data_IF_362658426836
#
_entry.id   IF_362658426836
#
_cell.length_a   1.000
_cell.length_b   1.000
_cell.length_c   1.000
_cell.angle_alpha   90.00
_cell.angle_beta   90.00
_cell.angle_gamma   90.00
#
_symmetry.space_group_name_H-M   'P 1'
#
loop_
_entity.id
_entity.type
_entity.pdbx_description
1 polymer ?
#
# COMPACT_ATOMS: atom_id res chain seq x y z
N UNK A 1 40.70 24.32 -34.64
CA UNK A 1 39.49 23.81 -35.24
C UNK A 1 38.77 23.40 -34.40
N UNK A 2 37.86 24.27 -33.38
CA UNK A 2 37.19 23.96 -31.82
C UNK A 2 36.15 24.02 -32.48
N UNK A 3 35.13 23.71 -32.47
CA UNK A 3 33.64 23.87 -32.45
C UNK A 3 32.78 22.80 -32.73
N UNK A 4 32.10 22.31 -31.62
CA UNK A 4 31.04 21.84 -31.18
C UNK A 4 30.42 22.29 -30.17
N UNK A 5 29.31 23.00 -30.46
CA UNK A 5 28.27 24.00 -29.99
C UNK A 5 27.37 22.97 -29.92
N UNK A 6 27.23 22.68 -28.63
CA UNK A 6 26.37 21.82 -27.92
C UNK A 6 25.48 23.17 -27.13
N UNK A 7 24.40 23.63 -28.04
CA UNK A 7 23.76 23.98 -27.93
C UNK A 7 22.36 23.52 -26.76
N UNK A 8 22.52 23.56 -25.49
CA UNK A 8 21.62 23.08 -24.23
C UNK A 8 19.98 24.05 -24.97
N UNK A 9 19.58 23.30 -25.03
CA UNK A 9 17.71 23.67 -24.97
C UNK A 9 17.11 24.17 -23.70
N UNK A 10 17.02 24.96 -23.83
CA UNK A 10 16.53 25.63 -22.59
C UNK A 10 14.80 25.61 -22.94
N UNK A 11 14.42 24.81 -22.26
CA UNK A 11 12.87 24.52 -22.45
C UNK A 11 12.28 25.03 -20.84
N UNK A 12 11.46 26.61 -21.25
CA UNK A 12 10.67 26.67 -20.23
C UNK A 12 9.72 26.19 -19.83
N UNK A 13 9.55 25.46 -18.19
CA UNK A 13 9.00 25.11 -17.55
C UNK A 13 7.90 26.14 -17.03
N UNK A 14 6.55 26.03 -17.70
CA UNK A 14 5.49 26.57 -16.68
C UNK A 14 4.88 26.51 -15.57
N UNK A 15 4.32 27.77 -14.72
CA UNK A 15 3.92 27.42 -13.55
C UNK A 15 2.61 26.52 -13.44
N UNK A 16 2.56 25.53 -12.17
CA UNK A 16 1.36 24.52 -12.25
C UNK A 16 -0.02 25.82 -11.35
N UNK A 17 -0.52 25.07 -12.81
CA UNK A 17 -2.21 25.81 -12.66
C UNK A 17 -3.06 25.09 -11.76
N UNK A 18 -2.94 23.89 -11.45
CA UNK A 18 -3.38 23.29 -10.00
C UNK A 18 -2.35 22.20 -9.92
N UNK A 19 -2.67 21.70 -8.12
CA UNK A 19 -2.03 20.85 -7.89
C UNK A 19 -2.82 20.28 -6.39
N UNK A 20 -2.60 19.18 -6.03
CA UNK A 20 -3.12 18.71 -4.36
C UNK A 20 -1.77 17.93 -3.87
N UNK A 21 -1.63 18.16 -2.38
CA UNK A 21 -1.00 17.52 -1.36
C UNK A 21 -1.52 16.64 -0.67
N UNK A 22 -1.49 15.58 -0.38
CA UNK A 22 -1.74 14.38 0.53
C UNK A 22 -1.73 14.60 1.62
N UNK A 23 -2.49 14.09 2.69
CA UNK A 23 -2.27 14.29 4.08
C UNK A 23 -1.93 12.65 4.77
N UNK A 24 -2.43 11.44 3.85
CA UNK A 24 -2.54 10.04 4.61
C UNK A 24 -2.04 10.03 6.05
N UNK A 25 -0.71 10.55 6.50
CA UNK A 25 0.32 10.52 7.37
C UNK A 25 -0.87 11.36 8.35
N UNK A 26 -1.51 12.39 8.64
CA UNK A 26 -2.20 12.69 9.21
C UNK A 26 -4.07 12.68 9.27
N UNK A 27 -4.70 11.82 8.04
CA UNK A 27 -5.75 11.17 8.48
C UNK A 27 -6.04 10.24 9.82
N UNK A 28 -7.01 10.49 10.81
CA UNK A 28 -7.39 10.01 11.51
C UNK A 28 -7.87 8.47 11.73
N UNK A 29 -8.31 8.07 10.40
CA UNK A 29 -8.69 7.26 10.35
C UNK A 29 -7.84 5.51 9.28
N UNK A 30 -6.70 6.80 8.50
CA UNK A 30 -6.01 6.13 7.91
C UNK A 30 -4.19 5.98 8.66
N UNK A 31 -3.85 6.92 8.29
CA UNK A 31 -2.32 7.20 9.15
C UNK A 31 -0.77 6.03 8.54
N UNK A 32 -1.17 6.02 7.39
CA UNK A 32 -0.39 5.35 6.36
C UNK A 32 -1.00 5.23 4.85
N UNK A 33 0.06 4.95 4.29
CA UNK A 33 -0.29 4.37 3.04
C UNK A 33 -0.11 3.00 2.69
N UNK A 34 0.78 2.04 3.09
CA UNK A 34 0.63 0.60 2.72
C UNK A 34 2.04 0.32 4.38
N UNK A 35 1.64 -0.96 4.30
CA UNK A 35 2.47 -2.19 5.38
C UNK A 35 3.70 -2.43 4.97
N UNK A 36 4.94 -2.78 5.82
CA UNK A 36 6.04 -3.20 5.04
C UNK A 36 6.72 -4.22 6.32
N UNK A 37 7.43 -4.99 6.01
CA UNK A 37 8.16 -5.71 7.02
C UNK A 37 9.53 -4.67 7.71
N UNK A 38 9.52 -4.48 9.16
CA UNK A 38 10.42 -3.71 9.69
C UNK A 38 11.60 -4.65 9.86
N UNK A 39 12.79 -4.28 9.80
CA UNK A 39 14.07 -4.94 10.12
C UNK A 39 13.35 -6.08 11.37
N UNK A 40 13.94 -6.92 11.72
CA UNK A 40 13.84 -8.19 12.91
C UNK A 40 12.50 -8.79 13.11
N UNK A 41 11.10 -7.96 12.01
CA UNK A 41 10.36 -8.99 11.61
C UNK A 41 10.34 -9.81 10.80
N UNK A 42 9.19 -10.95 10.27
CA UNK A 42 8.88 -11.81 9.39
C UNK A 42 7.48 -11.86 8.61
N UNK A 43 7.68 -12.21 7.51
CA UNK A 43 6.23 -12.21 6.80
C UNK A 43 5.23 -13.02 7.49
N UNK A 44 5.22 -13.53 8.18
CA UNK A 44 4.20 -14.48 8.66
C UNK A 44 3.43 -13.65 9.59
N UNK A 45 4.33 -12.61 10.30
CA UNK A 45 3.48 -11.91 11.16
C UNK A 45 1.67 -11.42 9.97
N UNK A 46 1.67 -11.28 8.41
CA UNK A 46 0.66 -11.33 8.36
C UNK A 46 -0.23 -12.41 7.99
N UNK A 47 0.44 -13.63 8.15
CA UNK A 47 -0.48 -14.52 8.17
C UNK A 47 -1.17 -14.52 10.17
N UNK A 48 -0.32 -14.03 11.25
CA UNK A 48 -0.98 -14.01 12.53
C UNK A 48 -1.96 -12.79 12.24
N UNK A 49 -1.93 -11.88 11.69
CA UNK A 49 -2.66 -10.90 12.03
C UNK A 49 -4.02 -11.55 11.62
N UNK A 50 -3.66 -12.45 10.53
CA UNK A 50 -4.95 -12.92 9.49
C UNK A 50 -5.98 -14.19 10.34
N UNK A 51 -5.48 -14.44 11.28
CA UNK A 51 -5.72 -15.47 12.30
C UNK A 51 -7.57 -14.90 12.71
N UNK A 52 -8.17 -15.91 12.91
CA UNK A 52 -9.34 -15.41 13.28
C UNK A 52 -9.64 -15.50 14.94
N UNK A 53 -10.50 -15.29 16.12
CA UNK A 53 -10.81 -14.84 17.08
C UNK A 53 -11.93 -15.89 17.12
N UNK A 54 -11.91 -17.17 17.65
CA UNK A 54 -12.87 -18.50 17.73
C UNK A 54 -13.71 -18.15 16.91
N UNK A 55 -13.78 -18.29 15.28
CA UNK A 55 -14.63 -17.93 14.38
C UNK A 55 -15.64 -16.99 14.73
N UNK A 56 -15.25 -16.24 15.53
CA UNK A 56 -16.53 -14.89 15.80
C UNK A 56 -15.60 -13.66 15.11
N UNK A 57 -13.94 -12.99 15.67
CA UNK A 57 -13.72 -11.79 14.86
C UNK A 57 -12.67 -12.54 13.74
N UNK A 58 -13.01 -11.50 12.66
CA UNK A 58 -12.49 -12.24 11.54
C UNK A 58 -10.97 -10.73 11.17
N UNK A 59 -10.42 -11.21 10.44
CA UNK A 59 -9.55 -9.91 10.44
C UNK A 59 -8.88 -10.02 8.37
N UNK A 60 -9.15 -8.51 8.01
CA UNK A 60 -9.01 -8.30 6.63
C UNK A 60 -8.16 -7.20 6.79
N UNK A 61 -7.88 -7.12 5.22
CA UNK A 61 -7.31 -5.71 4.80
C UNK A 61 -5.53 -6.15 4.32
N UNK A 62 -5.04 -5.50 3.55
CA UNK A 62 -3.76 -5.37 3.18
C UNK A 62 -2.37 -5.73 4.06
N UNK A 63 -2.55 -5.34 5.12
CA UNK A 63 -1.47 -6.06 6.44
C UNK A 63 -1.76 -7.64 6.90
N UNK A 64 -2.99 -8.02 6.14
CA UNK A 64 -3.59 -9.43 6.09
C UNK A 64 -2.98 -10.13 5.55
N UNK A 65 -2.58 -10.10 4.13
CA UNK A 65 -1.95 -10.75 3.00
C UNK A 65 -0.67 -10.64 2.66
N UNK A 66 -0.34 -12.08 3.26
CA UNK A 66 1.23 -12.51 3.09
C UNK A 66 1.88 -12.95 1.41
N UNK A 67 0.78 -12.72 0.68
CA UNK A 67 1.16 -13.00 -0.89
C UNK A 67 0.86 -11.71 -1.40
N UNK A 68 0.40 -10.94 -1.47
CA UNK A 68 -0.06 -9.88 -2.15
C UNK A 68 -0.33 -8.84 -0.69
N UNK A 69 0.80 -8.11 -0.37
CA UNK A 69 0.67 -7.22 0.84
C UNK A 69 0.73 -5.56 0.32
N UNK A 70 0.67 -4.83 0.44
CA UNK A 70 0.30 -3.48 0.36
C UNK A 70 -0.98 -2.92 -0.94
N UNK A 71 -1.21 -3.78 -1.19
CA UNK A 71 -1.82 -3.44 -3.39
C UNK A 71 -3.50 -3.41 -2.78
N UNK A 72 -4.33 -2.75 -3.33
CA UNK A 72 -5.78 -3.01 -3.29
C UNK A 72 -6.13 -4.28 -3.81
N UNK A 73 -5.57 -5.13 -4.68
CA UNK A 73 -5.75 -6.54 -5.11
C UNK A 73 -5.35 -7.88 -3.67
N UNK A 74 -4.31 -7.20 -3.02
CA UNK A 74 -4.44 -7.68 -1.94
C UNK A 74 -5.41 -7.62 -0.82
N UNK A 75 -5.75 -6.43 -0.17
CA UNK A 75 -6.83 -5.89 0.33
C UNK A 75 -8.07 -6.51 -0.10
N UNK A 76 -8.49 -6.54 -1.54
CA UNK A 76 -9.93 -7.37 -1.91
C UNK A 76 -9.54 -8.64 -1.57
N UNK A 77 -8.45 -9.58 -2.10
CA UNK A 77 -8.48 -11.34 -1.89
C UNK A 77 -8.43 -11.34 -0.47
N UNK A 78 -8.05 -10.78 0.51
CA UNK A 78 -8.50 -10.83 2.01
C UNK A 78 -9.56 -10.52 2.25
N UNK A 79 -10.05 -10.00 2.23
CA UNK A 79 -11.79 -9.53 2.24
C UNK A 79 -12.25 -11.04 1.47
N UNK A 80 -12.37 -11.26 0.12
CA UNK A 80 -12.44 -12.82 -0.07
C UNK A 80 -12.48 -13.91 0.88
N UNK A 81 -11.29 -13.98 0.80
CA UNK A 81 -10.73 -14.99 2.11
C UNK A 81 -11.24 -15.17 3.30
N UNK A 82 -11.78 -13.99 4.12
CA UNK A 82 -12.58 -14.02 4.61
C UNK A 82 -13.82 -14.19 5.33
N UNK A 83 -14.50 -13.96 3.76
CA UNK A 83 -15.98 -14.08 3.53
C UNK A 83 -16.31 -15.81 3.07
N UNK A 84 -15.11 -15.90 2.59
CA UNK A 84 -14.74 -17.81 2.99
C UNK A 84 -15.10 -18.24 4.11
N UNK A 85 -14.59 -17.46 4.61
CA UNK A 85 -14.62 -18.57 6.14
C UNK A 85 -15.94 -18.02 6.86
N UNK A 86 -16.13 -17.42 6.39
CA UNK A 86 -17.61 -16.76 7.36
C UNK A 86 -18.45 -17.47 6.67
N UNK A 87 -18.72 -17.72 5.75
CA UNK A 87 -19.96 -18.59 5.01
C UNK A 87 -19.95 -20.36 5.12
N UNK A 88 -18.87 -20.69 5.96
CA UNK A 88 -18.15 -21.80 5.97
C UNK A 88 -18.84 -22.49 7.55
N UNK A 89 -19.44 -21.69 8.67
CA UNK A 89 -20.15 -21.80 9.41
C UNK A 89 -21.72 -22.10 9.34
#
# INVERSE_FOLDING_TARGET
>A
STDKHFTLITQEVPDPVKFFVTRWSKDPWLQMAYSFVRTGGSGEAYDIIAEDIQGKVFFAGEATNRHFPQTVTGAYLSGVREASKIAAF
#
